data_IF_286752496873
#
_entry.id   IF_286752496873
#
_cell.length_a   1.000
_cell.length_b   1.000
_cell.length_c   1.000
_cell.angle_alpha   90.00
_cell.angle_beta   90.00
_cell.angle_gamma   90.00
#
_symmetry.space_group_name_H-M   'P 1'
#
loop_
_entity.id
_entity.type
_entity.pdbx_description
1 polymer ?
#
# COMPACT_ATOMS: atom_id res chain seq x y z
N UNK A 1 -13.08 12.86 11.88
CA UNK A 1 -14.56 12.55 11.38
C UNK A 1 -14.39 10.85 10.99
N UNK A 2 -13.72 9.89 12.08
CA UNK A 2 -13.74 8.24 11.35
C UNK A 2 -14.92 7.91 10.80
N UNK A 3 -14.54 7.65 9.43
CA UNK A 3 -15.25 6.93 8.44
C UNK A 3 -16.04 5.53 8.69
N UNK A 4 -16.70 5.12 8.71
CA UNK A 4 -17.13 3.69 8.63
C UNK A 4 -16.49 2.98 7.80
N UNK A 5 -16.96 1.82 7.56
CA UNK A 5 -16.06 0.42 6.95
C UNK A 5 -16.74 1.10 5.50
N UNK A 6 -17.82 1.53 5.66
CA UNK A 6 -18.87 1.02 3.91
C UNK A 6 -18.71 2.69 3.55
N UNK A 7 -18.53 3.61 4.03
CA UNK A 7 -18.13 5.08 4.24
C UNK A 7 -16.40 5.05 3.16
N UNK A 8 -16.01 4.18 3.73
CA UNK A 8 -14.06 4.27 3.64
C UNK A 8 -14.29 3.40 1.88
N UNK A 9 -15.07 2.34 1.93
CA UNK A 9 -15.04 1.89 0.64
C UNK A 9 -15.28 2.46 -0.54
N UNK A 10 -16.63 3.61 -0.10
CA UNK A 10 -17.13 4.06 -1.36
C UNK A 10 -16.57 5.31 -1.32
N UNK A 11 -15.61 5.80 -0.41
CA UNK A 11 -14.56 6.84 -0.67
C UNK A 11 -13.55 5.92 -1.67
N UNK A 12 -13.12 5.21 -1.17
CA UNK A 12 -11.68 4.67 -1.99
C UNK A 12 -11.95 4.64 -3.40
N UNK A 13 -13.50 4.08 -3.69
CA UNK A 13 -14.17 4.09 -5.57
C UNK A 13 -13.84 4.89 -5.69
N UNK A 14 -14.46 6.26 -5.23
CA UNK A 14 -14.71 7.02 -5.80
C UNK A 14 -13.55 8.30 -6.57
N UNK A 15 -12.42 7.78 -4.99
CA UNK A 15 -10.61 8.60 -5.46
C UNK A 15 -10.41 7.54 -6.40
N UNK A 16 -10.59 6.10 -6.70
CA UNK A 16 -10.05 5.47 -7.46
C UNK A 16 -10.97 5.65 -8.91
N UNK A 17 -11.68 5.69 -9.16
CA UNK A 17 -12.49 6.28 -10.49
C UNK A 17 -13.54 6.98 -10.42
N UNK A 18 -13.17 8.43 -10.33
CA UNK A 18 -14.04 9.52 -10.04
C UNK A 18 -15.40 9.76 -11.24
N UNK A 19 -14.97 8.86 -12.15
CA UNK A 19 -16.18 9.07 -13.57
C UNK A 19 -16.97 8.17 -13.18
N UNK A 20 -16.88 6.87 -12.63
CA UNK A 20 -17.89 5.78 -12.55
C UNK A 20 -18.07 5.30 -11.62
N UNK A 21 -19.32 5.55 -11.31
CA UNK A 21 -20.20 5.04 -10.31
C UNK A 21 -20.33 3.75 -9.96
N UNK A 22 -20.20 3.80 -8.70
CA UNK A 22 -20.15 2.54 -7.66
C UNK A 22 -21.21 2.03 -7.84
N UNK A 23 -22.20 1.10 -8.32
CA UNK A 23 -23.84 -0.21 -8.41
C UNK A 23 -23.71 -0.42 -6.80
N UNK A 24 -22.95 -0.71 -6.34
CA UNK A 24 -23.26 -0.77 -4.55
C UNK A 24 -21.87 -1.54 -4.12
N UNK A 25 -22.21 -1.76 -2.44
CA UNK A 25 -21.10 -2.35 -2.12
C UNK A 25 -21.03 -3.51 -1.88
N UNK A 26 -21.83 -4.96 -2.91
CA UNK A 26 -21.48 -6.07 -3.15
C UNK A 26 -22.16 -5.90 -5.20
N UNK A 27 -20.43 -5.59 -5.78
CA UNK A 27 -20.97 -5.21 -7.22
C UNK A 27 -19.50 -6.03 -7.48
N UNK A 28 -19.60 -6.74 -8.81
CA UNK A 28 -18.66 -6.68 -9.86
C UNK A 28 -17.58 -6.04 -10.26
N UNK A 29 -18.17 -4.72 -10.33
CA UNK A 29 -17.33 -4.06 -10.60
C UNK A 29 -15.67 -3.60 -9.36
N UNK A 30 -15.77 -3.95 -8.46
CA UNK A 30 -14.62 -4.61 -7.58
C UNK A 30 -13.74 -5.08 -7.41
N UNK A 31 -13.44 -5.68 -8.99
CA UNK A 31 -12.61 -6.48 -9.39
C UNK A 31 -12.01 -5.89 -10.41
N UNK A 32 -12.52 -4.57 -10.98
CA UNK A 32 -11.38 -3.74 -11.56
C UNK A 32 -10.60 -3.04 -10.53
N UNK A 33 -10.95 -3.08 -9.39
CA UNK A 33 -9.72 -2.83 -8.42
C UNK A 33 -8.82 -3.62 -8.09
N UNK A 34 -9.29 -4.59 -8.37
CA UNK A 34 -8.13 -6.07 -7.82
C UNK A 34 -8.56 -6.29 -6.75
N UNK A 35 -9.71 -6.78 -6.55
CA UNK A 35 -10.78 -7.49 -5.26
C UNK A 35 -10.71 -8.82 -5.58
N UNK A 36 -10.49 -9.80 -4.58
CA UNK A 36 -10.96 -11.21 -5.19
C UNK A 36 -12.27 -11.50 -5.61
N UNK A 37 -12.98 -10.73 -5.57
CA UNK A 37 -14.71 -10.97 -5.83
C UNK A 37 -15.83 -9.33 -5.55
N UNK A 38 -16.79 -9.63 -5.53
CA UNK A 38 -17.65 -8.70 -5.86
C UNK A 38 -18.10 -8.02 -4.21
N UNK A 39 -17.42 -8.74 -3.58
CA UNK A 39 -17.87 -8.25 -2.02
C UNK A 39 -16.36 -8.25 -1.57
N UNK A 40 -15.70 -6.77 -1.20
CA UNK A 40 -14.22 -6.65 -1.06
C UNK A 40 -14.08 -6.39 0.64
N UNK A 41 -15.03 -7.06 1.45
CA UNK A 41 -15.68 -7.14 3.05
C UNK A 41 -14.71 -8.51 3.27
N UNK A 42 -14.52 -9.21 2.59
CA UNK A 42 -13.82 -10.79 2.75
C UNK A 42 -12.41 -10.58 2.45
N UNK A 43 -11.89 -9.71 1.93
CA UNK A 43 -10.61 -9.63 1.82
C UNK A 43 -9.66 -9.08 3.31
N UNK A 44 -10.50 -8.83 3.82
CA UNK A 44 -9.97 -7.75 5.30
C UNK A 44 -9.85 -8.44 5.93
N UNK A 45 -9.26 -10.06 6.15
CA UNK A 45 -8.83 -10.59 6.84
C UNK A 45 -8.11 -10.79 7.76
N UNK A 46 -6.87 -10.22 7.31
CA UNK A 46 -5.59 -10.44 8.06
C UNK A 46 -5.22 -8.85 8.90
N UNK A 47 -5.84 -7.48 8.72
CA UNK A 47 -5.40 -6.31 8.72
C UNK A 47 -6.52 -5.47 9.14
N UNK A 48 -7.90 -6.27 9.30
CA UNK A 48 -9.17 -5.20 9.20
C UNK A 48 -8.86 -3.70 8.29
N UNK A 49 -9.38 -3.12 9.23
CA UNK A 49 -9.89 -1.39 8.73
C UNK A 49 -8.56 -1.24 8.44
N UNK A 50 -7.92 -1.00 8.58
CA UNK A 50 -6.35 -0.55 8.94
C UNK A 50 -5.65 -0.65 7.25
N UNK A 51 -5.84 -1.75 6.35
CA UNK A 51 -5.84 -1.63 5.24
C UNK A 51 -6.46 -0.96 4.58
N UNK A 52 -7.95 -0.84 4.70
CA UNK A 52 -8.55 0.30 4.15
C UNK A 52 -8.17 1.77 3.79
N UNK A 53 -7.80 1.95 5.33
CA UNK A 53 -6.94 3.54 5.73
C UNK A 53 -6.02 3.50 4.97
N UNK A 54 -5.02 2.49 4.79
CA UNK A 54 -3.65 2.32 3.98
C UNK A 54 -4.31 3.14 2.63
N UNK A 55 -4.90 1.89 1.86
CA UNK A 55 -5.64 2.55 0.59
C UNK A 55 -5.67 3.82 0.06
N UNK A 56 -7.05 4.01 1.06
CA UNK A 56 -7.48 5.30 0.75
C UNK A 56 -6.76 6.72 0.71
N UNK A 57 -5.89 6.30 2.49
CA UNK A 57 -4.95 7.80 2.12
C UNK A 57 -4.20 7.84 0.93
N UNK A 58 -3.33 6.84 0.29
CA UNK A 58 -2.50 6.30 -1.04
C UNK A 58 -3.93 7.13 -2.06
N UNK A 59 -4.85 6.87 -1.98
CA UNK A 59 -6.06 7.13 -2.98
C UNK A 59 -6.27 8.58 -3.08
N UNK A 60 -6.10 8.98 -2.25
CA UNK A 60 -6.45 10.60 -1.50
C UNK A 60 -5.65 11.93 -2.29
N UNK A 61 -6.41 12.77 -2.44
CA UNK A 61 -5.51 14.11 -2.70
C UNK A 61 -5.32 15.23 -1.45
N UNK A 62 -4.34 14.76 -0.62
CA UNK A 62 -3.91 15.84 0.27
C UNK A 62 -3.41 17.38 -0.28
N UNK A 63 -3.57 17.78 -0.23
CA UNK A 63 -2.70 19.22 -0.14
C UNK A 63 -1.05 19.09 -0.22
N UNK A 64 -0.39 18.66 0.95
CA UNK A 64 0.98 17.95 1.09
C UNK A 64 1.54 17.08 0.58
N UNK A 65 0.58 15.99 -0.21
CA UNK A 65 0.90 14.66 -0.12
C UNK A 65 0.12 14.48 -1.95
N UNK A 66 0.50 15.76 -2.54
CA UNK A 66 -0.48 15.80 -4.19
C UNK A 66 0.41 14.50 -5.01
N UNK A 67 1.41 14.14 -5.09
CA UNK A 67 2.42 13.15 -5.69
C UNK A 67 1.75 11.41 -5.04
N UNK A 68 1.18 11.65 -4.34
CA UNK A 68 0.37 9.99 -4.24
C UNK A 68 -0.27 9.93 -4.76
N UNK A 69 -1.45 10.71 -4.88
CA UNK A 69 -2.61 10.25 -6.03
C UNK A 69 -2.07 9.58 -6.99
N UNK A 70 -1.39 11.05 -7.78
CA UNK A 70 -1.04 10.56 -9.11
C UNK A 70 0.09 9.18 -9.23
N UNK A 71 0.80 8.19 -7.96
CA UNK A 71 1.28 7.52 -7.99
C UNK A 71 0.29 6.35 -8.22
N UNK A 72 -0.21 6.51 -7.02
CA UNK A 72 -1.86 5.47 -6.73
C UNK A 72 -2.37 5.53 -8.36
N UNK A 73 -2.80 6.03 -9.00
CA UNK A 73 -3.59 6.34 -9.68
C UNK A 73 -2.44 5.53 -11.33
N UNK A 74 -1.08 5.45 -11.36
CA UNK A 74 -0.30 4.99 -12.44
C UNK A 74 -0.03 3.23 -11.72
N UNK A 75 -0.20 3.22 -10.58
CA UNK A 75 -0.10 1.54 -10.10
C UNK A 75 -1.29 1.00 -10.01
N UNK A 76 -2.60 1.93 -10.45
CA UNK A 76 -3.86 1.33 -10.56
C UNK A 76 -4.20 1.32 -11.72
N UNK A 77 -3.67 2.29 -12.69
CA UNK A 77 -4.55 1.95 -14.21
C UNK A 77 -3.32 1.37 -15.21
N UNK A 78 -2.43 0.45 -14.50
CA UNK A 78 -1.44 -0.35 -15.33
C UNK A 78 -2.17 -0.63 -16.51
N UNK A 79 -2.37 0.40 -17.42
CA UNK A 79 -3.15 -0.09 -18.82
C UNK A 79 -2.60 0.09 -20.16
N UNK A 80 -2.14 -1.12 -20.93
CA UNK A 80 -1.65 -1.18 -21.94
C UNK A 80 -0.48 -2.23 -22.15
N UNK A 81 -0.12 -3.01 -23.39
CA UNK A 81 0.39 -4.00 -23.47
C UNK A 81 0.65 -4.82 -22.70
N UNK A 82 1.89 -5.81 -23.17
CA UNK A 82 1.88 -7.03 -22.17
C UNK A 82 1.71 -7.21 -20.59
N UNK A 83 1.36 -5.86 -20.25
CA UNK A 83 1.92 -5.42 -18.70
C UNK A 83 0.27 -6.52 -18.05
N UNK A 84 -1.06 -5.79 -18.95
CA UNK A 84 -2.09 -6.14 -18.72
C UNK A 84 -2.40 -7.42 -18.51
N UNK A 85 -1.79 -8.27 -19.21
CA UNK A 85 -2.28 -9.96 -18.88
C UNK A 85 -1.32 -10.56 -18.12
N UNK A 86 -0.49 -10.28 -17.05
CA UNK A 86 -0.02 -11.01 -16.22
C UNK A 86 0.31 -9.67 -14.81
N UNK A 87 -0.30 -8.79 -14.50
CA UNK A 87 -0.49 -8.07 -13.38
C UNK A 87 -0.80 -8.69 -12.18
N UNK A 88 -0.55 -8.45 -10.75
CA UNK A 88 -1.03 -8.38 -9.63
C UNK A 88 -2.34 -7.77 -9.46
N UNK A 89 -2.95 -8.21 -8.53
CA UNK A 89 -4.60 -7.65 -8.29
C UNK A 89 -3.90 -6.86 -7.56
N UNK A 90 -3.97 -5.01 -7.44
CA UNK A 90 -4.14 -4.23 -7.22
C UNK A 90 -4.48 -3.85 -5.47
N UNK A 91 -5.61 -4.42 -5.29
CA UNK A 91 -6.03 -4.53 -3.79
C UNK A 91 -5.80 -5.27 -3.16
N UNK A 92 -5.77 -6.32 -3.24
CA UNK A 92 -5.28 -7.56 -2.32
C UNK A 92 -3.37 -7.57 -2.05
N UNK A 93 -3.42 -6.97 -3.68
CA UNK A 93 -1.76 -6.65 -3.03
C UNK A 93 -1.33 -5.20 -1.63
N UNK A 94 -2.36 -4.87 -2.14
CA UNK A 94 -2.30 -3.54 -0.84
C UNK A 94 -2.64 -3.64 0.45
N UNK A 95 -3.40 -4.91 0.68
CA UNK A 95 -3.99 -5.30 1.96
C UNK A 95 -2.56 -6.03 2.07
N UNK A 96 -1.58 -6.88 1.48
CA UNK A 96 -0.54 -7.76 1.78
C UNK A 96 0.72 -6.89 2.18
N UNK A 97 0.51 -5.52 1.85
CA UNK A 97 1.52 -4.59 2.25
C UNK A 97 1.56 -4.38 3.25
N UNK A 98 -0.22 -4.17 3.50
CA UNK A 98 -0.13 -3.40 5.37
C UNK A 98 -0.08 -4.88 5.95
N UNK A 99 -0.42 -6.08 5.65
CA UNK A 99 0.49 -6.85 6.62
C UNK A 99 1.60 -7.25 6.81
N UNK A 100 2.31 -7.37 5.19
CA UNK A 100 4.13 -7.36 5.76
C UNK A 100 4.48 -6.35 6.99
N UNK A 101 3.83 -5.34 6.72
CA UNK A 101 4.49 -3.77 7.32
C UNK A 101 4.24 -4.21 8.95
N UNK A 102 2.94 -4.70 9.21
CA UNK A 102 2.79 -4.62 10.55
C UNK A 102 3.56 -6.02 11.31
N UNK A 103 4.37 -6.90 10.83
CA UNK A 103 4.68 -7.23 10.55
C UNK A 103 6.59 -7.43 10.59
N UNK A 104 6.97 -6.86 9.92
CA UNK A 104 8.07 -6.00 9.77
C UNK A 104 8.65 -4.93 10.84
N UNK A 105 7.59 -4.17 11.06
CA UNK A 105 7.77 -3.53 12.30
C UNK A 105 7.74 -4.08 14.07
N UNK A 106 7.11 -5.53 13.85
CA UNK A 106 6.10 -5.72 14.76
C UNK A 106 5.68 -5.30 15.61
N UNK A 107 4.26 -4.64 14.98
CA UNK A 107 3.46 -3.94 15.33
C UNK A 107 2.31 -4.53 16.20
N UNK A 108 2.18 -5.76 16.35
CA UNK A 108 1.38 -6.93 17.52
C UNK A 108 2.03 -6.79 18.79
N UNK A 109 3.22 -6.54 19.04
CA UNK A 109 4.27 -6.48 20.02
C UNK A 109 3.81 -5.30 20.60
N UNK A 110 3.60 -4.81 22.26
CA UNK A 110 3.47 -4.04 23.62
C UNK A 110 4.48 -3.21 23.14
N UNK A 111 5.56 -3.34 22.82
CA UNK A 111 7.27 -2.34 22.04
C UNK A 111 7.58 -3.40 21.08
N UNK A 112 8.07 -2.94 20.12
CA UNK A 112 8.15 -3.98 18.90
C UNK A 112 10.34 -4.06 19.78
N UNK A 113 10.48 -4.88 19.06
CA UNK A 113 11.76 -5.29 19.59
C UNK A 113 13.21 -5.41 18.35
N UNK A 114 12.11 -5.62 16.88
CA UNK A 114 13.37 -5.46 16.06
C UNK A 114 13.93 -4.25 15.91
N UNK A 115 14.89 -3.92 15.14
CA UNK A 115 15.62 -2.59 15.12
C UNK A 115 14.56 -1.91 13.93
N UNK A 116 14.03 -2.40 12.51
CA UNK A 116 12.93 -1.58 11.91
C UNK A 116 11.99 -0.82 12.67
N UNK A 117 11.30 -1.56 13.65
CA UNK A 117 10.37 -1.08 15.01
C UNK A 117 9.91 -0.27 15.78
N UNK A 118 11.72 -0.47 16.21
CA UNK A 118 12.16 0.42 16.96
C UNK A 118 12.85 1.93 16.22
N UNK A 119 13.07 2.11 15.00
CA UNK A 119 13.32 3.64 14.79
C UNK A 119 12.11 4.05 13.56
N UNK A 120 11.03 3.20 13.70
CA UNK A 120 9.53 3.29 13.44
C UNK A 120 8.96 4.48 14.24
N UNK A 121 9.28 3.79 15.46
CA UNK A 121 8.57 4.39 16.46
C UNK A 121 9.33 6.19 16.37
N UNK A 122 10.27 6.28 16.00
CA UNK A 122 11.12 7.78 16.11
C UNK A 122 10.66 8.39 14.98
N UNK A 123 10.37 7.54 13.83
CA UNK A 123 9.62 8.41 12.87
C UNK A 123 8.21 8.85 13.00
N UNK A 124 7.21 7.88 13.55
CA UNK A 124 6.13 7.99 14.45
C UNK A 124 5.96 9.65 14.84
N UNK A 125 6.92 9.74 16.16
CA UNK A 125 6.89 10.68 16.88
C UNK A 125 7.35 12.38 16.31
N UNK A 126 8.09 12.17 14.77
CA UNK A 126 8.09 12.94 14.20
C UNK A 126 7.36 13.59 13.06
N UNK A 127 6.34 12.70 12.77
CA UNK A 127 5.49 12.47 11.38
C UNK A 127 4.41 11.58 11.82
N UNK A 128 3.40 12.38 12.20
CA UNK A 128 1.52 11.26 12.30
C UNK A 128 1.69 10.19 11.40
N UNK A 129 2.09 11.15 10.06
CA UNK A 129 1.03 10.33 8.41
C UNK A 129 2.52 9.09 7.94
N UNK A 130 3.83 9.01 9.30
CA UNK A 130 4.62 8.20 9.20
C UNK A 130 4.39 6.53 8.30
N UNK A 131 3.17 6.06 8.90
CA UNK A 131 3.35 4.35 8.79
C UNK A 131 2.25 4.52 7.04
N UNK A 132 1.29 5.36 6.87
CA UNK A 132 0.39 5.69 6.05
C UNK A 132 1.91 6.35 4.82
N UNK A 133 3.00 6.78 4.82
CA UNK A 133 3.57 7.16 4.14
C UNK A 133 4.52 6.23 3.43
N UNK A 134 5.36 5.25 4.21
CA UNK A 134 5.69 3.56 4.78
C UNK A 134 4.85 2.94 3.69
N UNK A 135 3.69 2.77 3.54
CA UNK A 135 2.65 2.04 2.67
C UNK A 135 2.89 2.75 1.82
N UNK A 136 2.63 3.83 0.95
CA UNK A 136 2.77 4.28 0.00
C UNK A 136 4.40 3.48 -0.56
N UNK A 137 5.73 4.16 0.46
CA UNK A 137 6.49 3.73 -0.12
C UNK A 137 6.70 2.30 -0.88
N UNK A 138 6.69 1.37 0.49
CA UNK A 138 6.32 0.33 0.05
C UNK A 138 5.48 -0.79 -0.90
N UNK A 139 4.45 0.10 -1.58
CA UNK A 139 3.62 0.10 -2.51
C UNK A 139 4.75 0.08 -3.90
N UNK A 140 5.09 1.23 -4.07
CA UNK A 140 5.77 1.32 -5.04
C UNK A 140 7.37 0.57 -5.11
N UNK A 141 7.34 0.37 -4.28
CA UNK A 141 8.92 -0.44 -4.27
C UNK A 141 8.62 -1.87 -4.51
N UNK A 142 7.25 -2.77 -4.11
CA UNK A 142 6.97 -3.80 -4.40
C UNK A 142 6.61 -4.01 -5.72
N UNK A 143 6.01 -3.08 -6.13
CA UNK A 143 5.53 -3.09 -7.98
C UNK A 143 7.06 -2.59 -8.70
N UNK A 144 8.19 -1.81 -8.14
CA UNK A 144 9.12 -1.88 -9.16
C UNK A 144 9.99 -3.62 -8.81
N UNK A 145 10.09 -3.90 -7.95
CA UNK A 145 10.16 -5.53 -7.87
C UNK A 145 9.63 -6.07 -8.43
N UNK A 146 8.57 -6.19 -8.93
CA UNK A 146 7.44 -6.73 -9.50
C UNK A 146 7.64 -6.84 -11.11
N UNK A 147 8.25 -6.02 -11.38
CA UNK A 147 8.05 -5.53 -12.48
C UNK A 147 10.00 -6.42 -13.45
N UNK A 148 10.80 -5.52 -11.65
CA UNK A 148 12.12 -6.06 -12.38
C UNK A 148 12.58 -7.53 -12.63
N UNK A 149 11.41 -8.70 -11.59
CA UNK A 149 11.69 -9.86 -11.54
C UNK A 149 11.18 -10.52 -12.48
N UNK A 150 10.06 -9.73 -13.26
CA UNK A 150 9.19 -10.59 -14.02
C UNK A 150 8.44 -11.61 -13.76
N UNK A 151 8.12 -11.53 -12.33
CA UNK A 151 7.33 -12.49 -11.76
C UNK A 151 5.97 -12.66 -12.12
N UNK A 152 5.67 -14.20 -11.62
CA UNK A 152 4.01 -14.33 -11.85
C UNK A 152 3.23 -14.21 -10.62
N UNK A 153 1.97 -14.69 -10.90
CA UNK A 153 0.85 -14.34 -9.09
C UNK A 153 1.56 -15.39 -8.17
N UNK A 154 1.90 -16.04 -8.95
CA UNK A 154 2.58 -17.55 -7.72
C UNK A 154 3.75 -16.75 -6.79
N UNK A 155 4.59 -16.51 -7.46
CA UNK A 155 5.83 -15.31 -6.42
C UNK A 155 5.51 -14.75 -5.58
N UNK A 156 4.11 -13.68 -6.23
CA UNK A 156 4.16 -12.49 -5.77
C UNK A 156 4.36 -12.96 -4.18
N UNK A 157 3.46 -13.41 -3.18
CA UNK A 157 4.39 -13.28 -1.61
C UNK A 157 5.25 -13.99 -1.31
N UNK A 158 6.01 -14.94 -1.97
CA UNK A 158 7.03 -15.91 -1.40
C UNK A 158 8.25 -15.18 -1.90
N UNK A 159 7.74 -14.45 -3.12
CA UNK A 159 9.52 -13.62 -3.71
C UNK A 159 9.31 -12.54 -3.68
N UNK A 160 8.28 -11.38 -4.27
CA UNK A 160 8.47 -10.13 -4.61
C UNK A 160 8.11 -9.45 -3.10
N UNK A 161 7.21 -9.68 -2.17
CA UNK A 161 6.87 -9.18 -1.10
C UNK A 161 8.05 -9.60 -0.28
N UNK A 162 9.07 -10.65 -0.15
CA UNK A 162 9.90 -10.94 0.72
C UNK A 162 11.03 -10.19 0.38
N UNK A 163 11.46 -9.73 -0.61
CA UNK A 163 12.55 -8.80 -1.53
C UNK A 163 12.15 -7.59 -1.24
N UNK A 164 11.10 -7.03 -1.43
CA UNK A 164 10.38 -5.98 -0.74
C UNK A 164 10.59 -6.03 0.75
N UNK A 165 9.92 -6.40 1.60
CA UNK A 165 10.17 -6.36 3.21
C UNK A 165 12.31 -6.68 3.21
N UNK A 166 12.83 -6.91 2.76
CA UNK A 166 14.16 -7.35 2.93
C UNK A 166 14.84 -5.53 2.69
N UNK A 167 14.68 -5.17 1.36
CA UNK A 167 14.70 -3.71 1.26
C UNK A 167 14.54 -2.70 1.86
N UNK A 168 13.07 -2.73 2.57
CA UNK A 168 12.83 -2.21 3.05
C UNK A 168 13.43 -1.90 5.29
N UNK A 169 13.33 -3.00 5.23
CA UNK A 169 14.32 -3.60 6.66
C UNK A 169 15.58 -3.19 6.33
N UNK A 170 16.27 -2.99 5.66
CA UNK A 170 17.37 -2.64 5.56
C UNK A 170 17.54 -0.88 5.59
N UNK A 171 16.55 -0.01 4.61
CA UNK A 171 16.28 1.53 4.64
C UNK A 171 15.99 1.69 6.42
N UNK A 172 15.13 0.78 7.04
CA UNK A 172 14.74 1.55 7.99
C UNK A 172 15.43 1.26 8.91
N UNK A 173 17.11 0.20 8.80
CA UNK A 173 17.84 0.11 10.05
C UNK A 173 19.24 1.11 9.82
N UNK A 174 18.65 2.41 8.99
CA UNK A 174 20.16 3.13 8.11
C UNK A 174 20.16 4.04 10.13
N UNK A 175 21.04 4.62 10.18
CA UNK A 175 21.07 5.17 11.58
C UNK A 175 21.08 6.72 10.85
N UNK A 176 21.04 7.22 9.56
CA UNK A 176 21.06 8.71 9.26
C UNK A 176 19.34 8.92 9.01
N UNK A 177 18.46 7.84 9.03
CA UNK A 177 17.41 7.92 9.32
C UNK A 177 16.21 8.50 10.12
N UNK A 178 16.18 10.05 10.42
CA UNK A 178 15.36 10.49 11.18
C UNK A 178 14.12 10.66 11.32
N UNK A 179 14.06 11.47 9.52
CA UNK A 179 12.15 11.34 8.96
C UNK A 179 11.93 10.30 8.16
N UNK A 180 10.67 10.34 7.96
CA UNK A 180 10.01 9.33 6.78
C UNK A 180 11.03 9.67 5.37
N UNK A 181 11.02 10.71 4.88
CA UNK A 181 11.51 11.73 3.72
C UNK A 181 13.05 11.29 3.61
N UNK A 182 13.34 10.33 4.80
CA UNK A 182 15.29 10.14 4.56
C UNK A 182 15.52 8.90 4.45
N UNK A 183 14.53 8.05 4.15
CA UNK A 183 14.18 6.89 3.25
C UNK A 183 14.61 6.83 1.79
N UNK A 184 15.72 6.24 1.23
CA UNK A 184 16.18 6.11 0.04
C UNK A 184 15.12 5.84 -0.96
N UNK A 185 14.20 5.00 -0.52
CA UNK A 185 12.92 4.67 -1.42
C UNK A 185 12.01 5.86 -1.28
N UNK A 186 12.10 6.89 -0.67
CA UNK A 186 10.56 7.75 -0.55
C UNK A 186 11.10 8.58 -2.08
N UNK A 187 11.95 8.80 -2.42
CA UNK A 187 12.03 8.89 -4.30
C UNK A 187 11.13 8.42 -5.16
N UNK A 188 11.32 6.88 -4.95
CA UNK A 188 10.07 6.17 -5.66
C UNK A 188 8.45 6.95 -6.00
N UNK A 189 8.02 7.64 -5.13
CA UNK A 189 6.74 8.18 -4.92
C UNK A 189 6.57 9.72 -5.52
N UNK A 190 7.72 9.92 -5.96
CA UNK A 190 8.44 11.15 -7.05
C UNK A 190 8.39 10.95 -8.66
N UNK A 191 8.42 9.56 -8.90
CA UNK A 191 9.10 8.85 -9.98
C UNK A 191 7.30 9.08 -11.14
N UNK A 192 7.49 9.92 -12.29
CA UNK A 192 6.71 10.29 -12.91
C UNK A 192 6.70 9.35 -14.09
#
# INVERSE_FOLDING_TARGET
MYLDFQEALKALWDAAFPNIKLRGLISEQWKDMGWQGANPSTDFRGCGFLSLENLLFFARNYPVWKHLKATFHRLLLKQGGERAKWEYPFAVAGINITFMLIQMLDLHSEKPRCLPGLNFIKLLEEDEDAFDILYCIAFAMMDAQWLAMHASYMEFNVEVLQVTRTQLEREMSLEDTNRIHDLPAYNMLHQQ
#
